data_IF_655943951705
#
_entry.id   IF_655943951705
#
_cell.length_a   1.000
_cell.length_b   1.000
_cell.length_c   1.000
_cell.angle_alpha   90.00
_cell.angle_beta   90.00
_cell.angle_gamma   90.00
#
_symmetry.space_group_name_H-M   'P 1'
#
loop_
_entity.id
_entity.type
_entity.pdbx_description
1 polymer ?
#
# COMPACT_ATOMS: atom_id res chain seq x y z
N UNK A 1 34.47 -43.67 16.69
CA UNK A 1 32.99 -44.05 16.52
C UNK A 1 32.52 -42.74 16.67
N UNK A 2 32.53 -41.31 15.54
CA UNK A 2 32.15 -39.68 15.81
C UNK A 2 30.58 -40.03 15.61
N UNK A 3 30.19 -39.36 16.39
CA UNK A 3 28.88 -38.61 16.46
C UNK A 3 28.99 -37.62 15.94
N UNK A 4 28.19 -37.27 14.86
CA UNK A 4 28.30 -35.71 14.16
C UNK A 4 26.95 -34.87 14.61
N UNK A 5 27.66 -33.89 15.25
CA UNK A 5 26.65 -32.90 15.73
C UNK A 5 26.28 -32.48 14.53
N UNK A 6 24.63 -32.24 14.45
CA UNK A 6 23.78 -32.07 13.29
C UNK A 6 23.93 -30.23 13.99
N UNK A 7 24.53 -29.71 13.28
CA UNK A 7 23.96 -28.05 13.38
C UNK A 7 22.79 -27.98 13.10
N UNK A 8 21.74 -27.63 13.69
CA UNK A 8 20.39 -27.17 13.96
C UNK A 8 20.07 -25.94 13.02
N UNK A 9 20.29 -25.96 12.11
CA UNK A 9 20.45 -23.99 11.32
C UNK A 9 18.69 -23.68 12.14
N UNK A 10 18.25 -22.62 12.69
CA UNK A 10 16.87 -22.44 12.82
C UNK A 10 16.48 -22.22 11.71
N UNK A 11 15.73 -22.75 11.14
CA UNK A 11 14.70 -22.30 9.82
C UNK A 11 14.33 -20.95 9.95
N UNK A 12 15.08 -19.84 9.09
CA UNK A 12 15.39 -18.39 9.27
C UNK A 12 13.74 -18.17 8.71
N UNK A 13 12.93 -17.96 9.80
CA UNK A 13 11.51 -17.39 9.82
C UNK A 13 11.46 -16.12 8.36
N UNK A 14 10.68 -15.96 7.75
CA UNK A 14 11.08 -14.93 6.76
C UNK A 14 9.80 -14.21 7.22
N UNK A 15 10.74 -13.07 8.16
CA UNK A 15 10.06 -12.22 8.96
C UNK A 15 9.75 -10.97 7.54
N UNK A 16 8.59 -10.62 7.54
CA UNK A 16 8.10 -9.57 6.18
C UNK A 16 7.92 -8.32 6.83
N UNK A 17 8.31 -7.50 6.81
CA UNK A 17 7.91 -5.94 7.35
C UNK A 17 7.55 -5.64 5.79
N UNK A 18 6.61 -4.10 6.21
CA UNK A 18 6.37 -3.19 5.30
C UNK A 18 6.87 -1.68 5.81
N UNK A 19 7.55 -1.01 4.82
CA UNK A 19 8.27 0.24 4.84
C UNK A 19 7.27 1.08 5.29
N UNK A 20 6.95 2.15 6.08
CA UNK A 20 6.20 3.00 6.70
C UNK A 20 6.58 4.31 5.91
N UNK A 21 8.31 4.53 5.44
CA UNK A 21 8.13 5.65 4.66
C UNK A 21 7.61 5.93 3.29
N UNK A 22 7.08 7.59 3.27
CA UNK A 22 6.61 8.37 2.23
C UNK A 22 7.51 8.57 1.03
N UNK A 23 6.82 7.98 -0.03
CA UNK A 23 7.67 8.30 -1.53
C UNK A 23 6.37 9.44 -2.14
N UNK A 24 7.40 10.58 -2.25
CA UNK A 24 6.45 11.58 -2.94
C UNK A 24 6.98 11.70 -4.08
N UNK A 25 7.04 12.58 -4.80
CA UNK A 25 7.19 12.96 -6.55
C UNK A 25 7.63 14.24 -6.27
N UNK A 26 8.96 14.73 -6.98
CA UNK A 26 9.16 16.38 -7.18
C UNK A 26 8.27 17.19 -7.68
N UNK A 27 7.21 17.57 -6.22
CA UNK A 27 6.25 18.52 -7.03
C UNK A 27 6.71 19.71 -7.16
N UNK A 28 7.84 20.60 -6.49
CA UNK A 28 8.38 21.58 -6.90
C UNK A 28 8.85 22.11 -8.41
N UNK A 29 9.53 20.80 -9.03
CA UNK A 29 10.10 20.75 -10.68
C UNK A 29 8.67 20.11 -11.02
N UNK A 30 7.41 20.02 -10.83
CA UNK A 30 6.34 19.87 -11.39
C UNK A 30 6.47 18.37 -11.91
N UNK A 31 7.09 17.67 -11.31
CA UNK A 31 6.86 15.71 -11.33
C UNK A 31 5.33 15.68 -10.52
N UNK A 32 5.00 14.31 -11.04
CA UNK A 32 3.90 13.87 -10.26
C UNK A 32 4.02 12.16 -10.61
N UNK A 33 3.02 11.55 -9.65
CA UNK A 33 3.38 10.39 -9.92
C UNK A 33 2.28 10.17 -11.20
N UNK A 34 3.54 8.58 -12.19
CA UNK A 34 2.89 8.25 -13.23
C UNK A 34 2.87 6.71 -12.98
N UNK A 35 2.83 6.09 -12.17
CA UNK A 35 3.90 4.44 -11.97
C UNK A 35 3.74 4.16 -10.45
N UNK A 36 3.40 3.12 -10.08
CA UNK A 36 3.81 2.44 -9.03
C UNK A 36 3.95 1.23 -8.69
N UNK A 37 5.03 0.58 -8.05
CA UNK A 37 5.06 -0.91 -7.77
C UNK A 37 5.79 -1.27 -5.99
N UNK A 38 5.11 -2.40 -5.89
CA UNK A 38 6.54 -2.88 -4.90
C UNK A 38 7.35 -3.60 -5.11
N UNK A 39 8.16 -3.30 -4.70
CA UNK A 39 9.94 -3.99 -4.48
C UNK A 39 10.28 -4.82 -3.24
N UNK A 40 10.76 -5.68 -2.93
CA UNK A 40 11.51 -6.18 -1.68
C UNK A 40 12.91 -5.65 -1.71
N UNK A 41 13.23 -5.43 -1.01
CA UNK A 41 14.66 -4.97 -0.21
C UNK A 41 15.00 -5.03 1.26
N UNK A 42 16.47 -5.23 1.64
CA UNK A 42 16.54 -5.39 3.31
C UNK A 42 15.59 -5.67 4.26
N UNK A 43 15.15 -6.91 3.51
CA UNK A 43 13.66 -7.97 4.58
C UNK A 43 12.76 -7.38 4.42
N UNK A 44 12.72 -6.26 3.77
CA UNK A 44 11.26 -5.29 3.54
C UNK A 44 10.10 -5.38 2.44
N UNK A 45 9.20 -5.00 2.37
CA UNK A 45 7.88 -4.46 1.04
C UNK A 45 8.64 -3.18 1.07
N UNK A 46 9.00 -2.06 -0.05
CA UNK A 46 8.61 -0.95 0.11
C UNK A 46 7.59 -0.73 -1.20
N UNK A 47 6.94 0.49 -1.16
CA UNK A 47 6.61 1.30 -2.45
C UNK A 47 7.76 2.06 -3.05
N UNK A 48 7.96 1.59 -4.40
CA UNK A 48 8.02 2.34 -4.98
C UNK A 48 7.51 3.41 -5.84
N UNK A 49 7.67 4.65 -6.83
CA UNK A 49 7.04 5.33 -7.25
C UNK A 49 8.10 5.83 -8.96
N UNK A 50 7.26 5.94 -10.10
CA UNK A 50 7.87 5.95 -11.30
C UNK A 50 7.00 7.98 -11.20
N UNK A 51 7.91 8.68 -11.34
CA UNK A 51 7.53 10.10 -11.49
C UNK A 51 7.63 10.11 -12.77
N UNK A 52 6.41 11.51 -13.43
CA UNK A 52 6.90 11.95 -14.81
C UNK A 52 6.48 13.58 -14.48
N UNK A 53 7.31 14.17 -14.91
CA UNK A 53 7.77 15.39 -15.23
C UNK A 53 5.94 16.09 -16.34
N UNK A 54 5.13 16.93 -15.90
CA UNK A 54 3.91 16.89 -16.69
C UNK A 54 4.05 18.65 -16.64
N UNK A 55 3.51 18.60 -18.27
CA UNK A 55 3.57 19.73 -19.23
C UNK A 55 1.99 20.44 -19.39
N UNK A 56 1.77 21.09 -20.36
CA UNK A 56 0.32 21.66 -20.51
C UNK A 56 -0.49 20.36 -20.98
N UNK A 57 -1.50 20.65 -20.61
CA UNK A 57 -2.73 19.52 -20.73
C UNK A 57 -2.26 18.41 -20.17
N UNK A 58 -1.75 17.97 -19.32
CA UNK A 58 -1.61 16.63 -18.60
C UNK A 58 -0.14 16.29 -19.54
N UNK A 59 0.17 16.62 -20.67
CA UNK A 59 1.46 15.08 -21.07
C UNK A 59 2.32 15.01 -20.32
N UNK A 60 2.85 13.96 -20.45
CA UNK A 60 4.36 13.61 -19.77
C UNK A 60 5.48 13.90 -20.68
N UNK A 61 6.62 14.82 -20.23
CA UNK A 61 7.59 14.86 -21.64
C UNK A 61 8.80 13.90 -20.92
N UNK A 62 8.97 13.48 -19.60
CA UNK A 62 10.03 12.46 -19.08
C UNK A 62 9.66 11.49 -18.10
N UNK A 63 10.13 10.54 -17.60
CA UNK A 63 9.90 9.78 -16.88
C UNK A 63 11.14 9.22 -16.10
N UNK A 64 11.64 9.08 -14.83
CA UNK A 64 12.35 7.98 -13.69
C UNK A 64 11.82 7.50 -12.53
N UNK A 65 12.12 6.51 -12.60
CA UNK A 65 11.65 5.62 -10.97
C UNK A 65 12.51 6.56 -9.94
N UNK A 66 12.02 6.69 -8.64
CA UNK A 66 12.35 7.42 -7.73
C UNK A 66 13.29 5.67 -6.89
N UNK A 67 14.21 6.26 -6.38
CA UNK A 67 15.33 5.27 -5.60
C UNK A 67 14.69 5.38 -4.61
N UNK A 68 14.51 3.90 -3.89
CA UNK A 68 13.84 3.74 -2.74
C UNK A 68 15.13 3.70 -1.34
N UNK A 69 14.64 4.75 -0.93
CA UNK A 69 15.91 4.52 0.35
C UNK A 69 15.36 3.46 1.47
N UNK A 70 16.41 2.27 1.76
CA UNK A 70 15.66 1.44 2.44
C UNK A 70 16.12 1.74 4.28
N UNK A 71 16.43 2.76 4.75
CA UNK A 71 16.54 2.78 6.13
C UNK A 71 14.85 4.18 6.34
N UNK A 72 14.33 3.47 7.23
CA UNK A 72 13.14 4.18 7.59
C UNK A 72 12.05 3.10 8.85
N UNK A 73 11.07 3.69 9.07
CA UNK A 73 10.29 3.03 10.00
C UNK A 73 9.56 2.18 9.19
N UNK A 74 9.41 0.75 9.80
CA UNK A 74 8.86 -0.79 9.43
C UNK A 74 7.45 -1.09 10.48
N UNK A 75 7.06 -1.64 9.90
CA UNK A 75 6.09 -2.46 10.52
C UNK A 75 5.88 -4.22 10.39
N UNK A 76 6.44 -4.92 11.05
CA UNK A 76 6.38 -6.39 10.70
C UNK A 76 4.98 -7.03 10.70
N UNK A 77 5.16 -7.60 9.39
CA UNK A 77 3.64 -8.23 9.44
C UNK A 77 3.46 -10.05 10.18
N UNK A 78 4.88 -10.22 10.82
CA UNK A 78 4.37 -11.75 11.89
C UNK A 78 3.66 -11.19 12.94
N UNK A 79 2.43 -11.86 13.42
CA UNK A 79 2.07 -12.13 14.92
C UNK A 79 2.71 -12.12 16.01
N UNK A 80 2.97 -11.27 16.73
CA UNK A 80 3.72 -11.68 17.90
C UNK A 80 2.72 -12.57 18.61
N UNK A 81 2.76 -13.47 19.03
CA UNK A 81 2.15 -14.65 19.50
C UNK A 81 1.67 -14.73 20.95
N UNK A 82 2.67 -13.56 21.58
CA UNK A 82 2.69 -13.76 23.10
C UNK A 82 1.92 -12.22 23.54
N UNK A 83 0.62 -11.39 22.58
CA UNK A 83 -0.14 -10.53 22.75
C UNK A 83 -1.33 -10.30 21.81
N UNK A 84 -1.43 -10.88 21.59
CA UNK A 84 -2.67 -11.07 20.33
C UNK A 84 -3.53 -10.00 19.46
N UNK A 85 -2.27 -9.30 19.34
CA UNK A 85 -2.18 -8.10 18.28
C UNK A 85 -2.46 -8.64 16.49
N UNK A 86 -3.32 -8.65 16.39
CA UNK A 86 -3.49 -8.70 15.07
C UNK A 86 -3.68 -7.63 13.98
N UNK A 87 -2.47 -8.14 13.03
CA UNK A 87 -2.61 -7.26 11.76
C UNK A 87 -3.56 -6.96 10.59
N UNK A 88 -4.03 -5.96 10.38
CA UNK A 88 -4.75 -5.98 9.04
C UNK A 88 -3.97 -4.82 8.25
N UNK A 89 -4.42 -5.08 6.92
CA UNK A 89 -3.79 -4.45 5.94
C UNK A 89 -5.09 -4.40 4.89
N UNK A 90 -5.42 -2.69 4.79
CA UNK A 90 -6.18 -2.66 3.69
C UNK A 90 -5.36 -1.84 2.24
N UNK A 91 -5.68 -2.13 1.64
CA UNK A 91 -5.14 -1.88 0.00
C UNK A 91 -5.90 -1.54 -0.71
N UNK A 92 -7.38 -1.12 0.05
CA UNK A 92 -8.58 -0.41 -1.05
C UNK A 92 -8.18 0.60 -1.65
N UNK A 93 -8.59 0.47 -3.16
CA UNK A 93 -9.00 1.05 -3.95
C UNK A 93 -8.69 3.00 -3.07
N UNK A 94 -7.97 4.05 -3.57
CA UNK A 94 -7.63 5.19 -2.94
C UNK A 94 -7.64 6.06 -4.60
N UNK A 95 -8.77 7.44 -4.76
CA UNK A 95 -8.72 7.97 -5.94
C UNK A 95 -8.75 9.68 -5.14
N UNK A 96 -8.22 10.39 -6.04
CA UNK A 96 -8.01 11.53 -5.73
C UNK A 96 -9.02 12.43 -6.35
N UNK A 97 -9.53 13.21 -5.85
CA UNK A 97 -10.89 14.29 -6.84
C UNK A 97 -10.52 14.47 -7.50
N UNK A 98 -11.90 15.00 -8.05
CA UNK A 98 -11.31 15.55 -9.52
C UNK A 98 -10.44 17.01 -9.31
N UNK A 99 -9.66 17.05 -10.85
CA UNK A 99 -8.47 18.15 -10.58
C UNK A 99 -7.39 18.13 -9.64
N UNK A 100 -7.27 16.87 -8.71
CA UNK A 100 -5.95 16.17 -8.53
C UNK A 100 -5.49 15.28 -8.78
N UNK A 101 -4.20 14.87 -8.97
CA UNK A 101 -2.90 14.10 -9.30
C UNK A 101 -2.24 13.21 -7.86
N UNK A 102 -2.17 12.29 -8.24
CA UNK A 102 -1.16 11.67 -7.35
C UNK A 102 0.23 12.45 -7.71
N UNK A 103 0.90 12.69 -6.28
CA UNK A 103 2.12 13.28 -5.96
C UNK A 103 3.39 12.50 -5.24
N UNK A 104 2.38 11.28 -4.16
CA UNK A 104 3.40 10.55 -3.51
C UNK A 104 2.30 8.90 -3.25
N UNK A 105 3.19 8.48 -2.27
CA UNK A 105 2.38 6.97 -1.73
C UNK A 105 3.30 6.62 -0.59
N UNK A 106 2.56 6.25 -0.03
CA UNK A 106 2.84 5.32 1.47
C UNK A 106 1.84 4.47 2.12
N UNK A 107 2.69 3.77 2.89
CA UNK A 107 1.81 3.03 3.87
C UNK A 107 1.40 3.60 5.41
N UNK A 108 0.24 3.65 5.97
CA UNK A 108 0.52 4.31 7.23
C UNK A 108 -0.12 3.03 8.33
N UNK A 109 0.19 2.96 9.46
CA UNK A 109 0.33 2.38 10.29
C UNK A 109 -0.62 3.30 11.00
N UNK A 110 -1.67 3.01 11.55
CA UNK A 110 -2.79 3.34 12.54
C UNK A 110 -3.18 1.98 13.50
N UNK A 111 -3.47 2.74 15.12
CA UNK A 111 -3.69 2.03 16.23
C UNK A 111 -5.25 2.23 16.32
N UNK A 112 -6.06 1.49 16.13
CA UNK A 112 -7.46 1.62 16.84
C UNK A 112 -7.80 0.76 17.73
N UNK A 113 -8.03 1.48 19.14
CA UNK A 113 -7.84 0.70 19.97
C UNK A 113 -9.83 0.19 20.02
N UNK A 114 -10.21 -0.71 20.16
CA UNK A 114 -11.31 -1.67 20.12
C UNK A 114 -11.76 -1.60 21.45
N UNK A 115 -13.54 -1.55 21.13
CA UNK A 115 -14.37 -1.37 22.80
C UNK A 115 -13.82 -2.65 23.95
N UNK A 116 -12.66 -3.13 23.70
CA UNK A 116 -11.77 -4.39 24.57
C UNK A 116 -10.59 -3.90 24.87
N UNK A 117 -10.16 -3.74 26.20
CA UNK A 117 -9.14 -3.26 26.08
C UNK A 117 -7.37 -3.99 26.24
N UNK A 118 -8.18 -5.14 25.66
CA UNK A 118 -6.91 -6.27 25.75
C UNK A 118 -6.58 -6.58 24.15
N UNK A 119 -7.32 -5.52 22.82
CA UNK A 119 -6.93 -5.96 21.27
C UNK A 119 -6.80 -4.89 20.84
N UNK A 120 -5.68 -4.77 20.60
CA UNK A 120 -5.11 -3.85 19.51
C UNK A 120 -4.40 -4.04 18.71
N UNK A 121 -5.63 -3.87 17.08
CA UNK A 121 -5.82 -3.75 16.09
C UNK A 121 -4.49 -3.03 15.29
N UNK A 122 -3.32 -3.07 14.70
CA UNK A 122 -2.78 -2.04 14.07
C UNK A 122 -3.55 -2.57 12.65
N UNK A 123 -3.61 -1.41 11.99
CA UNK A 123 -4.51 -1.01 10.57
C UNK A 123 -3.14 -0.93 9.39
N UNK A 124 -2.52 -1.27 8.71
CA UNK A 124 -1.45 -0.64 7.50
C UNK A 124 -2.81 -0.38 6.96
N UNK A 125 -2.75 0.94 5.88
CA UNK A 125 -3.12 1.42 4.76
C UNK A 125 -2.32 2.16 3.82
N UNK A 126 -2.90 1.51 2.57
CA UNK A 126 -2.74 2.33 1.88
C UNK A 126 -2.58 3.74 1.36
N UNK A 127 -1.96 5.04 1.54
CA UNK A 127 -2.64 6.37 1.29
C UNK A 127 -1.98 7.02 -0.12
N UNK A 128 -2.28 7.92 -0.21
CA UNK A 128 -1.74 8.75 -1.91
C UNK A 128 -1.97 10.07 -1.22
N UNK A 129 -1.02 10.41 -1.95
CA UNK A 129 -0.80 12.10 -1.78
C UNK A 129 -1.12 13.30 -2.67
N UNK A 130 -2.71 13.53 -2.96
CA UNK A 130 -3.12 14.44 -3.88
C UNK A 130 -2.62 15.89 -3.53
N UNK A 131 -2.54 16.24 -5.38
CA UNK A 131 -2.07 17.62 -5.26
C UNK A 131 -2.89 18.13 -6.16
N UNK A 132 -3.33 19.26 -6.18
CA UNK A 132 -4.60 20.25 -7.51
C UNK A 132 -3.37 20.32 -8.29
N UNK A 133 -3.44 19.98 -10.25
CA UNK A 133 -2.95 20.35 -10.81
C UNK A 133 -3.92 20.96 -12.01
N UNK A 134 -3.07 22.54 -12.07
CA UNK A 134 -3.98 23.15 -13.41
C UNK A 134 -3.75 22.63 -14.51
N UNK A 135 -4.69 21.67 -15.50
CA UNK A 135 -4.54 21.09 -16.59
C UNK A 135 -4.08 22.11 -17.77
N UNK A 136 -4.77 22.75 -17.88
CA UNK A 136 -4.45 23.65 -18.58
C UNK A 136 -3.27 24.08 -18.77
N UNK A 137 -2.41 24.66 -18.10
CA UNK A 137 -1.13 25.16 -17.60
C UNK A 137 -0.30 23.84 -17.22
N UNK A 138 -0.78 22.68 -17.17
CA UNK A 138 0.03 21.70 -16.80
C UNK A 138 1.07 21.87 -15.25
N UNK A 139 0.21 22.31 -14.33
CA UNK A 139 1.13 23.39 -13.16
C UNK A 139 0.39 22.64 -11.77
N UNK A 140 1.43 22.39 -10.83
CA UNK A 140 0.67 22.07 -9.63
C UNK A 140 0.82 23.10 -8.77
N UNK A 141 -0.15 22.88 -7.68
CA UNK A 141 -0.56 24.30 -6.90
C UNK A 141 -0.02 23.13 -5.54
N UNK A 142 0.94 23.24 -5.16
CA UNK A 142 1.55 22.44 -4.00
C UNK A 142 0.71 22.44 -2.71
N UNK A 143 0.58 23.66 -2.40
CA UNK A 143 -0.31 24.49 -1.18
C UNK A 143 -1.96 23.91 -0.90
N UNK A 144 -1.71 23.35 -1.89
CA UNK A 144 -3.34 22.42 -2.46
C UNK A 144 -3.35 21.27 -2.50
N UNK A 145 -2.67 20.57 -1.49
CA UNK A 145 -2.38 19.27 -1.61
C UNK A 145 -2.47 18.46 0.07
N UNK A 146 -2.63 17.38 -0.12
CA UNK A 146 -3.37 16.37 1.24
C UNK A 146 -2.90 14.98 0.72
N UNK A 147 -2.99 14.21 2.02
CA UNK A 147 -2.72 12.73 1.77
C UNK A 147 -4.72 12.12 2.08
N UNK A 148 -4.38 11.12 1.28
CA UNK A 148 -5.72 10.87 1.15
C UNK A 148 -5.70 8.77 1.40
N UNK A 149 -6.68 8.07 2.27
CA UNK A 149 -6.44 7.41 2.36
C UNK A 149 -7.98 6.34 1.66
N UNK A 150 -8.15 5.16 1.16
CA UNK A 150 -9.68 4.35 1.54
C UNK A 150 -10.52 4.86 2.29
N UNK A 151 -11.56 5.20 2.15
CA UNK A 151 -12.35 5.86 3.61
C UNK A 151 -13.05 4.11 3.62
N UNK A 152 -12.95 3.85 4.84
CA UNK A 152 -12.93 2.94 5.75
C UNK A 152 -14.69 3.45 5.87
N UNK A 153 -15.57 2.83 4.92
CA UNK A 153 -17.10 3.31 5.27
C UNK A 153 -17.24 2.59 6.39
N UNK A 154 -17.69 2.88 7.39
CA UNK A 154 -18.31 2.17 8.54
C UNK A 154 -19.64 1.63 8.20
N UNK A 155 -19.90 1.02 7.27
CA UNK A 155 -21.39 0.00 6.68
C UNK A 155 -20.75 -1.24 6.19
N UNK A 156 -19.71 -1.85 6.03
CA UNK A 156 -19.23 -2.73 5.49
C UNK A 156 -18.63 -4.16 6.43
N UNK A 157 -19.19 -3.37 8.09
CA UNK A 157 -19.27 -4.94 8.58
C UNK A 157 -20.98 -5.83 7.75
N UNK A 158 -21.00 -6.34 6.73
CA UNK A 158 -21.76 -7.10 6.34
C UNK A 158 -21.59 -8.40 7.55
N UNK A 159 -22.69 -8.62 8.39
CA UNK A 159 -22.96 -9.95 9.11
C UNK A 159 -23.99 -10.42 7.91
N UNK A 160 -23.77 -12.11 8.35
CA UNK A 160 -24.30 -12.73 7.16
C UNK A 160 -25.56 -12.45 6.96
N UNK A 161 -26.05 -12.34 5.76
CA UNK A 161 -27.25 -12.11 5.10
C UNK A 161 -27.51 -13.92 4.23
N UNK A 162 -27.56 -14.53 4.72
CA UNK A 162 -28.51 -16.06 3.79
C UNK A 162 -29.00 -15.29 3.04
N UNK A 163 -28.77 -15.49 1.75
CA UNK A 163 -29.62 -15.01 0.61
C UNK A 163 -28.85 -16.36 -0.38
N UNK A 164 -30.00 -17.66 -0.23
CA UNK A 164 -29.60 -18.39 -1.25
C UNK A 164 -30.00 -18.08 -2.76
N UNK A 165 -29.26 -17.84 -3.30
CA UNK A 165 -29.23 -18.51 -5.03
C UNK A 165 -27.81 -18.57 -5.89
N UNK A 166 -27.57 -19.20 -6.05
CA UNK A 166 -26.35 -19.67 -7.17
C UNK A 166 -25.81 -18.27 -8.42
N UNK A 167 -24.41 -18.06 -8.80
CA UNK A 167 -24.18 -17.97 -9.47
C UNK A 167 -23.41 -16.30 -9.05
N UNK A 168 -22.81 -16.18 -8.11
CA UNK A 168 -21.86 -15.48 -7.76
C UNK A 168 -20.86 -16.13 -7.88
N UNK A 169 -19.46 -16.00 -8.78
CA UNK A 169 -18.05 -16.51 -8.61
C UNK A 169 -17.50 -15.65 -7.56
N UNK A 170 -17.79 -16.23 -6.27
CA UNK A 170 -16.88 -16.02 -4.70
C UNK A 170 -15.56 -15.04 -5.00
N UNK A 171 -15.47 -13.57 -5.11
CA UNK A 171 -14.84 -12.37 -4.95
C UNK A 171 -14.80 -12.92 -4.00
N UNK A 172 -13.28 -13.91 -3.54
CA UNK A 172 -12.43 -13.89 -2.31
C UNK A 172 -11.01 -12.66 -2.86
N UNK A 173 -11.32 -11.16 -2.57
CA UNK A 173 -10.22 -10.50 -2.03
C UNK A 173 -10.19 -9.40 -1.38
N UNK A 174 -10.61 -10.24 0.01
CA UNK A 174 -9.84 -10.66 1.15
C UNK A 174 -9.46 -9.16 1.98
N UNK A 175 -10.13 -9.10 3.17
CA UNK A 175 -9.61 -8.81 4.08
C UNK A 175 -8.73 -9.78 4.69
N UNK A 176 -7.63 -9.65 4.71
CA UNK A 176 -7.20 -10.40 5.63
C UNK A 176 -6.93 -10.33 6.95
N UNK A 177 -7.57 -10.87 7.44
CA UNK A 177 -7.52 -11.68 9.02
C UNK A 177 -7.06 -12.64 9.34
N UNK A 178 -5.89 -12.45 9.67
CA UNK A 178 -4.66 -13.05 10.56
C UNK A 178 -5.34 -13.69 11.67
N UNK A 179 -6.81 -14.84 11.17
CA UNK A 179 -7.44 -15.41 12.59
C UNK A 179 -7.86 -16.86 12.22
N UNK A 180 -7.45 -18.06 12.56
CA UNK A 180 -7.86 -19.00 12.80
C UNK A 180 -6.47 -19.84 12.34
N UNK A 181 -5.64 -19.57 13.03
CA UNK A 181 -4.57 -20.36 13.52
C UNK A 181 -3.53 -20.87 11.67
N UNK A 182 -3.61 -20.38 10.95
CA UNK A 182 -3.00 -20.58 9.74
C UNK A 182 -2.47 -19.13 9.31
N UNK A 183 -1.46 -18.81 9.64
CA UNK A 183 -0.47 -17.49 9.41
C UNK A 183 0.14 -18.16 7.94
N UNK A 184 -0.41 -17.51 6.71
CA UNK A 184 -0.67 -17.50 5.84
C UNK A 184 0.44 -16.24 5.30
N UNK A 185 1.35 -16.71 5.13
CA UNK A 185 2.27 -15.51 4.21
C UNK A 185 2.05 -14.63 3.67
N UNK A 186 1.19 -13.18 3.30
CA UNK A 186 1.00 -12.71 2.26
C UNK A 186 1.87 -12.98 0.82
N UNK A 187 1.61 -13.43 -0.22
CA UNK A 187 2.28 -13.03 -1.69
C UNK A 187 2.50 -11.68 -2.10
N UNK A 188 3.30 -11.03 -2.33
CA UNK A 188 3.22 -9.90 -3.47
C UNK A 188 4.06 -10.15 -4.49
N UNK A 189 3.25 -10.26 -5.28
CA UNK A 189 3.64 -9.93 -7.18
C UNK A 189 3.69 -8.63 -7.49
N UNK A 190 4.63 -8.27 -7.33
CA UNK A 190 5.18 -6.78 -7.61
C UNK A 190 5.10 -6.53 -9.10
N UNK A 191 3.89 -6.27 -9.17
CA UNK A 191 3.38 -5.83 -11.04
C UNK A 191 3.57 -4.55 -11.32
N UNK A 192 4.15 -4.16 -12.46
CA UNK A 192 4.49 -2.77 -12.59
C UNK A 192 3.31 -2.01 -12.82
N UNK A 193 2.69 -1.15 -12.05
CA UNK A 193 1.45 -0.71 -12.81
C UNK A 193 1.91 1.03 -13.80
N UNK A 194 2.15 0.52 -15.18
CA UNK A 194 2.67 1.98 -15.96
C UNK A 194 1.71 2.13 -17.05
N UNK A 195 1.45 3.16 -17.15
CA UNK A 195 0.20 3.58 -18.83
C UNK A 195 1.59 4.39 -19.47
N UNK A 196 1.06 3.33 -20.49
CA UNK A 196 2.07 3.49 -21.99
C UNK A 196 0.77 4.00 -23.27
N UNK A 197 0.65 5.25 -23.36
CA UNK A 197 2.02 6.28 -23.04
C UNK A 197 1.25 6.50 -21.49
N UNK A 198 2.43 7.17 -20.95
CA UNK A 198 2.66 8.13 -19.47
C UNK A 198 1.23 8.96 -19.57
N UNK A 199 0.33 8.96 -18.35
CA UNK A 199 -0.37 9.61 -18.25
C UNK A 199 -0.53 9.77 -16.71
N UNK A 200 -1.22 10.92 -15.91
CA UNK A 200 -1.68 11.38 -14.53
C UNK A 200 -1.95 10.14 -13.89
N UNK A 201 -1.80 9.73 -13.09
CA UNK A 201 -2.57 9.05 -11.40
C UNK A 201 -3.55 9.62 -11.17
N UNK A 202 -4.81 9.42 -11.23
CA UNK A 202 -6.15 9.32 -10.12
C UNK A 202 -6.16 8.88 -9.11
N UNK A 203 -5.23 7.41 -8.88
CA UNK A 203 -5.57 6.92 -7.53
C UNK A 203 -4.86 5.67 -7.75
N UNK A 204 -5.05 5.10 -6.83
CA UNK A 204 -4.26 3.49 -6.74
C UNK A 204 -5.53 2.31 -6.56
N UNK A 205 -5.00 1.17 -6.94
CA UNK A 205 -6.00 0.30 -6.63
C UNK A 205 -5.25 -1.16 -7.51
N UNK A 206 -5.79 -2.21 -6.51
CA UNK A 206 -5.12 -3.55 -6.83
C UNK A 206 -6.33 -3.88 -8.22
N UNK A 207 -5.55 -4.36 -9.60
CA UNK A 207 -6.33 -5.21 -9.96
C UNK A 207 -6.87 -6.13 -9.72
N UNK A 208 -8.56 -6.06 -10.51
CA UNK A 208 -9.41 -6.76 -10.25
C UNK A 208 -9.92 -7.80 -11.03
#
# INVERSE_FOLDING_TARGET
>A
MTIGERNFEPRRRSVIAVSLREHMSDTTDNWIVVGVRLIKGSHMVHVQILEGLVSAYGEISMTRWRKVEENGNFVTLEESRENGHAKKINLGDVVAPLEYVVTGVRFRCTFKPFAHPTHQHEIIQLEIHATKLDFLRGKLEVNNSRWISASLNSKEEMAPKDFTSKKAIESQTSALSIDDGRSTVPFFDGRDLEFSPPAPLQGLGLPR
#
